data_IF_181953488987
#
_entry.id   IF_181953488987
#
_cell.length_a   1.000
_cell.length_b   1.000
_cell.length_c   1.000
_cell.angle_alpha   90.00
_cell.angle_beta   90.00
_cell.angle_gamma   90.00
#
_symmetry.space_group_name_H-M   'P 1'
#
loop_
_entity.id
_entity.type
_entity.pdbx_description
1 polymer ?
#
# COMPACT_ATOMS: atom_id res chain seq x y z
N UNK A 1 -23.82 -8.02 7.78
CA UNK A 1 -21.89 -7.47 8.13
C UNK A 1 -21.18 -8.84 7.39
N UNK A 2 -20.52 -8.11 6.31
CA UNK A 2 -19.93 -9.39 5.50
C UNK A 2 -18.35 -9.31 6.38
N UNK A 3 -18.25 -10.61 7.29
CA UNK A 3 -16.75 -10.40 8.12
C UNK A 3 -16.68 -11.03 7.18
N UNK A 4 -15.22 -11.27 6.29
CA UNK A 4 -14.61 -11.85 5.33
C UNK A 4 -14.39 -13.50 6.04
N UNK A 5 -14.26 -13.92 5.45
CA UNK A 5 -14.57 -15.79 5.85
C UNK A 5 -13.57 -16.07 5.95
N UNK A 6 -12.67 -15.60 6.48
CA UNK A 6 -10.95 -16.21 6.47
C UNK A 6 -10.95 -18.00 6.77
N UNK A 7 -12.14 -18.56 7.14
CA UNK A 7 -11.79 -19.56 7.99
C UNK A 7 -11.13 -20.90 7.09
N UNK A 8 -10.70 -20.91 5.97
CA UNK A 8 -10.47 -22.38 4.82
C UNK A 8 -9.04 -21.83 4.57
N UNK A 9 -8.19 -21.49 4.50
CA UNK A 9 -6.86 -20.96 4.24
C UNK A 9 -6.31 -21.15 5.22
N UNK A 10 -6.22 -22.25 6.32
CA UNK A 10 -5.62 -22.82 7.13
C UNK A 10 -4.12 -22.91 7.11
N UNK A 11 -3.13 -22.51 6.36
CA UNK A 11 -1.85 -22.91 6.91
C UNK A 11 -0.42 -21.78 6.66
N UNK A 12 -1.50 -20.80 6.32
CA UNK A 12 -0.26 -19.21 6.11
C UNK A 12 -0.38 -18.25 6.46
N UNK A 13 0.23 -17.45 7.40
CA UNK A 13 0.17 -16.56 8.27
C UNK A 13 -0.35 -15.26 7.66
N UNK A 14 -0.95 -14.27 7.84
CA UNK A 14 -1.87 -13.03 6.84
C UNK A 14 -0.56 -12.26 6.11
N UNK A 15 0.84 -12.40 7.16
CA UNK A 15 2.19 -12.12 6.50
C UNK A 15 2.38 -12.57 5.29
N UNK A 16 2.41 -13.91 5.20
CA UNK A 16 2.77 -15.02 4.30
C UNK A 16 2.05 -14.43 2.73
N UNK A 17 0.71 -14.58 3.04
CA UNK A 17 -0.56 -14.27 2.15
C UNK A 17 -0.05 -13.19 1.21
N UNK A 18 0.08 -11.92 2.42
CA UNK A 18 0.09 -10.89 1.62
C UNK A 18 1.40 -10.96 0.57
N UNK A 19 2.57 -11.72 0.86
CA UNK A 19 3.44 -11.36 0.75
C UNK A 19 4.14 -12.48 -0.81
N UNK A 20 3.44 -13.40 -0.66
CA UNK A 20 2.92 -13.95 -1.95
C UNK A 20 2.09 -13.56 -2.95
N UNK A 21 1.20 -12.66 -2.84
CA UNK A 21 0.25 -12.07 -3.25
C UNK A 21 1.14 -10.79 -3.92
N UNK A 22 1.42 -10.55 -3.08
CA UNK A 22 2.54 -9.24 -4.17
C UNK A 22 3.74 -9.51 -5.16
N UNK A 23 4.31 -10.55 -4.38
CA UNK A 23 5.39 -11.87 -5.33
C UNK A 23 4.73 -12.49 -6.16
N UNK A 24 3.48 -12.57 -6.86
CA UNK A 24 2.56 -13.70 -7.50
C UNK A 24 2.97 -12.84 -9.10
N UNK A 25 2.90 -11.56 -9.13
CA UNK A 25 3.31 -10.68 -10.61
C UNK A 25 3.96 -11.39 -11.74
N UNK A 26 3.90 -11.45 -12.76
CA UNK A 26 5.00 -11.67 -13.98
C UNK A 26 5.43 -9.88 -13.35
N UNK A 27 7.33 -9.99 -13.11
CA UNK A 27 8.11 -9.05 -12.94
C UNK A 27 7.84 -8.65 -11.23
N UNK A 28 7.14 -8.63 -10.47
CA UNK A 28 7.09 -8.34 -9.02
C UNK A 28 8.47 -9.18 -8.57
N UNK A 29 9.13 -8.69 -7.37
CA UNK A 29 10.62 -8.62 -7.12
C UNK A 29 10.43 -8.71 -5.67
N UNK A 30 11.26 -8.97 -4.72
CA UNK A 30 10.85 -8.83 -3.18
C UNK A 30 10.98 -8.08 -3.01
N UNK A 31 10.97 -6.70 -3.15
CA UNK A 31 10.68 -5.12 -2.63
C UNK A 31 9.44 -5.14 -2.61
N UNK A 32 8.53 -5.71 -3.90
CA UNK A 32 7.05 -5.39 -3.78
C UNK A 32 6.50 -6.13 -2.15
N UNK A 33 6.96 -7.33 -2.08
CA UNK A 33 6.57 -7.68 -0.60
C UNK A 33 7.11 -7.00 0.76
N UNK A 34 7.73 -5.84 0.68
CA UNK A 34 8.71 -4.73 1.99
C UNK A 34 7.25 -4.15 2.00
N UNK A 35 7.17 -3.74 3.26
CA UNK A 35 6.19 -2.78 3.93
C UNK A 35 6.33 -1.11 3.42
N UNK A 36 5.90 -0.71 2.60
CA UNK A 36 5.92 0.47 2.43
C UNK A 36 5.47 2.06 2.70
N UNK A 37 4.18 1.75 3.71
CA UNK A 37 3.89 2.53 4.90
C UNK A 37 4.08 1.78 6.35
N UNK A 38 4.10 3.57 7.04
CA UNK A 38 4.07 3.10 8.40
C UNK A 38 2.63 3.21 9.10
N UNK A 39 2.30 2.91 10.27
CA UNK A 39 0.91 2.74 10.49
C UNK A 39 1.36 2.87 11.94
N UNK A 40 1.27 4.45 12.64
CA UNK A 40 0.96 4.75 13.91
C UNK A 40 -0.02 5.34 14.84
N UNK A 41 0.07 5.00 15.67
CA UNK A 41 -1.25 5.67 16.45
C UNK A 41 -0.65 6.77 17.39
N UNK A 42 -1.98 8.06 17.46
CA UNK A 42 -1.26 9.21 18.27
C UNK A 42 -2.61 9.87 18.30
N UNK A 43 -3.35 9.98 19.30
CA UNK A 43 -3.98 10.82 20.50
C UNK A 43 -5.06 9.84 19.49
N UNK A 44 -5.39 9.28 19.55
CA UNK A 44 -7.27 7.82 18.89
C UNK A 44 -6.72 8.57 17.35
N UNK A 45 -5.94 9.24 16.85
CA UNK A 45 -5.70 9.56 15.52
C UNK A 45 -4.40 7.85 14.75
N UNK A 46 -5.43 7.60 14.00
CA UNK A 46 -4.26 6.50 12.98
C UNK A 46 -3.43 7.56 11.96
N UNK A 47 -2.42 7.32 12.21
CA UNK A 47 -1.77 8.34 11.00
C UNK A 47 -0.93 7.11 9.74
N UNK A 48 -1.18 7.61 8.73
CA UNK A 48 -0.26 6.58 7.70
C UNK A 48 0.75 7.52 6.92
N UNK A 49 2.12 7.12 7.28
CA UNK A 49 3.13 7.27 6.48
C UNK A 49 3.49 7.04 5.69
N UNK A 50 4.17 7.47 4.45
CA UNK A 50 5.13 6.68 2.98
C UNK A 50 6.70 6.53 3.64
N UNK A 51 6.57 5.53 3.23
CA UNK A 51 8.03 4.97 4.19
C UNK A 51 9.27 5.93 2.57
N UNK A 52 10.27 6.30 3.23
CA UNK A 52 11.49 6.72 2.48
C UNK A 52 11.58 6.19 1.57
N UNK A 53 11.71 4.97 1.69
CA UNK A 53 12.22 4.09 0.37
C UNK A 53 11.42 3.33 -0.11
N UNK A 54 10.42 3.99 0.19
CA UNK A 54 9.19 3.13 -0.92
C UNK A 54 9.21 3.41 -2.51
N UNK A 55 9.31 3.01 -3.13
CA UNK A 55 9.72 2.93 -4.70
C UNK A 55 8.38 3.64 -5.57
N UNK A 56 7.03 3.49 -5.17
CA UNK A 56 5.77 4.10 -5.68
C UNK A 56 5.42 4.69 -4.31
N UNK A 57 5.34 6.01 -5.03
CA UNK A 57 4.62 6.59 -3.99
C UNK A 57 3.00 7.33 -4.42
N UNK A 58 2.23 7.10 -3.80
CA UNK A 58 0.43 8.04 -4.21
C UNK A 58 0.69 9.04 -4.65
N UNK A 59 0.08 9.28 -5.50
CA UNK A 59 -0.44 10.35 -6.49
C UNK A 59 -0.98 11.42 -5.60
N UNK A 60 -0.62 13.35 -5.28
CA UNK A 60 -1.38 13.86 -4.76
C UNK A 60 -2.79 13.63 -4.27
N UNK A 61 -3.58 13.61 -2.83
CA UNK A 61 -4.79 13.46 -2.85
C UNK A 61 -5.60 14.32 -3.11
N UNK A 62 -7.14 14.08 -3.54
CA UNK A 62 -8.34 15.23 -3.71
C UNK A 62 -8.11 16.56 -2.68
N UNK A 63 -7.93 17.63 -3.72
CA UNK A 63 -7.89 19.05 -2.72
C UNK A 63 -6.83 19.36 -2.84
N UNK A 64 -5.69 18.57 -3.09
CA UNK A 64 -4.24 19.16 -3.15
C UNK A 64 -4.00 19.93 -4.41
N UNK A 65 -3.31 20.95 -4.48
CA UNK A 65 -2.81 21.71 -5.72
C UNK A 65 -2.58 21.11 -6.62
N UNK A 66 -1.97 20.50 -6.74
CA UNK A 66 -0.72 18.85 -7.34
C UNK A 66 -2.03 17.85 -8.09
N UNK A 67 -2.40 17.69 -7.44
CA UNK A 67 -3.99 16.85 -7.76
C UNK A 67 -4.87 17.29 -9.32
N UNK A 68 -4.88 18.65 -8.93
CA UNK A 68 -5.97 19.13 -10.09
C UNK A 68 -5.20 19.53 -11.50
N UNK A 69 -3.80 18.99 -11.02
CA UNK A 69 -2.92 19.54 -12.92
C UNK A 69 -2.83 18.11 -13.79
N UNK A 70 -3.76 18.15 -13.94
CA UNK A 70 -3.51 17.66 -15.55
C UNK A 70 -2.11 17.73 -16.24
N UNK A 71 -1.32 17.18 -16.86
CA UNK A 71 -0.42 17.13 -17.61
C UNK A 71 -0.06 18.83 -18.04
N UNK A 72 0.88 19.64 -17.44
CA UNK A 72 1.54 20.70 -17.61
C UNK A 72 2.56 20.41 -18.36
N UNK A 73 1.82 20.09 -19.90
CA UNK A 73 2.98 20.02 -21.13
C UNK A 73 4.47 19.71 -21.16
N UNK A 74 5.53 18.88 -21.24
CA UNK A 74 6.91 18.44 -21.50
C UNK A 74 7.09 19.39 -23.17
N UNK A 75 7.57 20.62 -23.14
CA UNK A 75 8.55 20.88 -24.45
C UNK A 75 8.96 19.95 -25.47
#
# INVERSE_FOLDING_TARGET
MSTHDDSTAAEMTSEEKRHDQLTSAPDATEADAAPRIEVTEHDGTTRIDILPDAEVRPGPGPGMPEADGSDAEGD
#
